data_IF_439354674631
#
_entry.id   IF_439354674631
#
_cell.length_a   1.000
_cell.length_b   1.000
_cell.length_c   1.000
_cell.angle_alpha   90.00
_cell.angle_beta   90.00
_cell.angle_gamma   90.00
#
_symmetry.space_group_name_H-M   'P 1'
#
loop_
_entity.id
_entity.type
_entity.pdbx_description
1 polymer ?
#
# COMPACT_ATOMS: atom_id res chain seq x y z
N UNK A 1 -8.66 -22.69 -7.20
CA UNK A 1 -7.28 -22.68 -6.66
C UNK A 1 -6.90 -21.25 -6.69
N UNK A 2 -7.12 -20.58 -4.87
CA UNK A 2 -6.65 -19.50 -5.04
C UNK A 2 -4.95 -18.81 -5.51
N UNK A 3 -4.31 -17.83 -6.08
CA UNK A 3 -2.73 -17.72 -6.42
C UNK A 3 -3.03 -16.11 -6.08
N UNK A 4 -1.86 -15.62 -5.36
CA UNK A 4 -1.38 -14.02 -5.28
C UNK A 4 -0.78 -13.96 -6.23
N UNK A 5 -0.81 -12.96 -7.59
CA UNK A 5 -0.60 -12.67 -8.43
C UNK A 5 -0.46 -10.84 -8.60
N UNK A 6 -0.04 -10.43 -9.70
CA UNK A 6 0.43 -9.14 -10.04
C UNK A 6 -1.04 -8.83 -10.38
N UNK A 7 -1.41 -7.30 -10.66
CA UNK A 7 -2.52 -7.34 -11.12
C UNK A 7 -2.49 -7.38 -12.59
N UNK A 8 -1.63 -7.22 -13.05
CA UNK A 8 -1.62 -7.06 -14.96
C UNK A 8 -1.30 -8.48 -15.31
N UNK A 9 -0.88 -9.47 -14.78
CA UNK A 9 -0.63 -11.18 -14.74
C UNK A 9 -2.12 -11.72 -14.63
N UNK A 10 -3.00 -10.99 -13.47
CA UNK A 10 -4.00 -11.33 -12.86
C UNK A 10 -5.17 -10.73 -14.19
N UNK A 11 -4.83 -9.86 -14.79
CA UNK A 11 -5.84 -9.13 -16.02
C UNK A 11 -5.69 -9.95 -17.42
N UNK A 12 -4.71 -10.27 -17.59
CA UNK A 12 -4.03 -10.77 -18.42
C UNK A 12 -4.58 -12.47 -18.29
N UNK A 13 -4.29 -13.06 -17.31
CA UNK A 13 -5.16 -14.81 -17.25
C UNK A 13 -6.81 -14.78 -16.79
N UNK A 14 -7.43 -13.66 -16.71
CA UNK A 14 -9.15 -13.26 -17.15
C UNK A 14 -9.07 -13.43 -18.46
N UNK A 15 -8.66 -12.65 -19.39
CA UNK A 15 -8.60 -12.24 -20.82
C UNK A 15 -8.22 -13.49 -21.60
N UNK A 16 -7.54 -14.23 -21.10
CA UNK A 16 -6.90 -15.63 -21.70
C UNK A 16 -7.65 -16.97 -21.07
N UNK A 17 -8.73 -16.32 -20.27
CA UNK A 17 -9.89 -17.71 -19.84
C UNK A 17 -9.20 -18.40 -18.87
N UNK A 18 -7.85 -18.44 -18.39
CA UNK A 18 -7.39 -19.24 -17.78
C UNK A 18 -7.61 -19.05 -16.15
N UNK A 19 -7.85 -17.61 -16.04
CA UNK A 19 -8.62 -16.91 -14.52
C UNK A 19 -9.59 -17.46 -14.86
N UNK A 20 -10.93 -17.37 -13.84
CA UNK A 20 -12.40 -17.54 -13.77
C UNK A 20 -12.61 -16.07 -13.19
N UNK A 21 -11.76 -15.21 -12.15
CA UNK A 21 -12.39 -14.28 -11.45
C UNK A 21 -11.12 -13.73 -10.73
N UNK A 22 -10.93 -12.23 -10.77
CA UNK A 22 -9.88 -11.62 -9.85
C UNK A 22 -10.37 -10.66 -8.91
N UNK A 23 -9.33 -10.41 -8.08
CA UNK A 23 -9.59 -9.12 -7.38
C UNK A 23 -8.75 -8.28 -7.75
N UNK A 24 -8.73 -7.08 -7.69
CA UNK A 24 -7.77 -6.35 -7.95
C UNK A 24 -8.31 -4.52 -7.57
N UNK A 25 -7.25 -4.16 -7.16
CA UNK A 25 -7.54 -2.29 -6.91
C UNK A 25 -7.98 -2.01 -8.33
N UNK A 26 -9.16 -0.63 -8.46
CA UNK A 26 -9.72 -0.60 -9.65
C UNK A 26 -9.25 0.55 -10.43
N UNK A 27 -8.25 0.85 -10.11
CA UNK A 27 -7.05 2.22 -11.02
C UNK A 27 -6.20 1.33 -11.76
N UNK A 28 -6.55 -0.10 -12.11
CA UNK A 28 -6.08 -1.23 -13.30
C UNK A 28 -6.63 -0.96 -14.39
N UNK A 29 -6.04 -0.63 -15.90
CA UNK A 29 -6.34 -1.10 -17.05
C UNK A 29 -7.53 -2.21 -16.89
N UNK A 30 -8.69 -2.68 -16.60
CA UNK A 30 -9.36 -3.68 -17.28
C UNK A 30 -9.96 -4.03 -18.43
N UNK A 31 -9.86 -2.70 -19.07
CA UNK A 31 -10.22 -2.92 -21.01
C UNK A 31 -12.35 -3.05 -20.65
N UNK A 32 -12.34 -3.39 -21.36
CA UNK A 32 -13.98 -4.47 -21.13
C UNK A 32 -14.21 -5.57 -20.40
N UNK A 33 -13.96 -5.99 -19.62
CA UNK A 33 -13.55 -7.01 -18.43
C UNK A 33 -15.16 -6.39 -17.35
N UNK A 34 -16.19 -7.25 -16.87
CA UNK A 34 -16.91 -6.92 -16.52
C UNK A 34 -16.29 -7.60 -14.96
N UNK A 35 -16.70 -5.81 -14.10
CA UNK A 35 -16.21 -5.79 -12.86
C UNK A 35 -17.18 -5.00 -11.83
N UNK A 36 -17.15 -5.25 -10.63
CA UNK A 36 -17.94 -4.58 -9.88
C UNK A 36 -17.28 -4.19 -8.45
N UNK A 37 -17.55 -3.02 -8.03
CA UNK A 37 -17.40 -2.50 -6.81
C UNK A 37 -17.22 -3.89 -5.75
N UNK A 38 -16.19 -3.91 -4.81
CA UNK A 38 -16.85 -4.94 -3.58
C UNK A 38 -16.83 -4.59 -2.41
N UNK A 39 -15.62 -3.80 -2.43
CA UNK A 39 -15.28 -2.84 -0.99
C UNK A 39 -14.29 -1.96 -1.28
N UNK A 40 -14.48 -0.70 -0.35
CA UNK A 40 -13.15 0.26 -0.43
C UNK A 40 -12.45 0.39 0.64
N UNK A 41 -11.27 0.38 0.47
CA UNK A 41 -9.96 -0.01 1.40
C UNK A 41 -9.02 1.46 1.63
N UNK A 42 -9.10 2.04 2.21
CA UNK A 42 -8.56 3.65 2.87
C UNK A 42 -7.15 3.23 3.22
N UNK A 43 -6.07 4.18 2.34
CA UNK A 43 -4.55 4.42 3.41
C UNK A 43 -5.20 4.89 4.41
N UNK A 44 -4.03 4.28 5.61
CA UNK A 44 -3.44 4.38 6.88
C UNK A 44 -2.21 4.88 7.08
N UNK A 45 -1.50 5.75 7.71
CA UNK A 45 -0.58 6.43 8.09
C UNK A 45 0.11 5.38 8.86
N UNK A 46 0.97 4.62 8.67
CA UNK A 46 1.62 3.17 9.70
C UNK A 46 3.30 3.81 10.16
N UNK A 47 3.28 4.47 11.53
CA UNK A 47 5.19 5.01 12.03
C UNK A 47 4.76 4.20 13.54
N UNK A 48 5.92 4.22 13.96
CA UNK A 48 7.03 4.04 14.86
C UNK A 48 5.79 5.32 15.94
N UNK A 49 5.27 3.85 17.36
CA UNK A 49 4.72 4.94 18.33
C UNK A 49 5.02 6.02 19.32
N UNK A 50 6.42 6.77 19.15
CA UNK A 50 7.32 7.43 19.56
C UNK A 50 7.55 8.30 18.38
N UNK A 51 6.92 8.18 16.91
CA UNK A 51 7.45 9.38 15.83
C UNK A 51 6.32 10.62 16.83
N UNK A 52 6.72 11.91 16.19
CA UNK A 52 5.54 13.01 16.36
C UNK A 52 4.53 13.32 16.24
N UNK A 53 4.62 12.70 14.38
CA UNK A 53 2.84 12.71 14.35
C UNK A 53 1.70 11.61 14.94
N UNK A 54 2.46 10.59 15.89
CA UNK A 54 1.64 9.59 16.75
C UNK A 54 0.89 10.87 17.78
N UNK A 55 0.88 12.29 17.99
CA UNK A 55 0.69 12.74 18.89
C UNK A 55 -0.86 13.34 18.13
N UNK A 56 -1.08 13.21 16.87
CA UNK A 56 -2.69 13.77 16.26
C UNK A 56 -3.27 12.58 16.18
N UNK A 57 -4.56 12.83 16.55
CA UNK A 57 -5.58 12.43 16.09
C UNK A 57 -5.81 11.62 14.64
N UNK A 58 -5.76 12.60 13.71
CA UNK A 58 -5.71 12.23 12.28
C UNK A 58 -4.49 13.57 11.27
N UNK A 59 -4.34 12.38 10.63
CA UNK A 59 -3.35 12.99 10.13
C UNK A 59 -3.83 13.26 8.68
N UNK A 60 -3.44 15.07 8.15
CA UNK A 60 -3.55 15.25 6.82
C UNK A 60 -2.64 15.18 5.52
N UNK A 61 -2.63 14.94 4.91
CA UNK A 61 -2.16 14.93 3.39
C UNK A 61 -0.73 15.62 3.92
N UNK A 62 -0.71 17.20 3.92
CA UNK A 62 0.09 18.38 4.46
C UNK A 62 1.78 17.38 5.81
N UNK A 63 0.73 17.04 6.58
CA UNK A 63 1.02 16.49 7.43
C UNK A 63 2.44 15.36 7.37
N UNK A 64 2.67 14.79 6.30
CA UNK A 64 3.41 13.98 5.47
C UNK A 64 4.94 14.43 4.78
N UNK A 65 4.75 16.07 4.86
CA UNK A 65 5.27 17.30 3.95
C UNK A 65 6.71 16.92 4.71
N UNK A 66 7.62 16.48 4.00
CA UNK A 66 9.58 16.75 4.34
C UNK A 66 9.70 14.80 5.74
N UNK A 67 8.97 14.32 5.79
CA UNK A 67 8.63 12.86 6.32
C UNK A 67 9.08 12.36 5.20
N UNK A 68 10.12 11.21 5.93
CA UNK A 68 10.57 9.77 5.55
C UNK A 68 9.90 8.89 4.83
N UNK A 69 8.95 8.32 4.14
CA UNK A 69 8.42 7.62 3.90
C UNK A 69 9.04 6.11 2.90
N UNK A 70 9.08 5.13 3.82
CA UNK A 70 9.14 3.72 2.76
C UNK A 70 7.89 3.16 2.61
N UNK A 71 8.17 2.85 1.07
CA UNK A 71 7.07 2.26 0.28
C UNK A 71 7.73 0.78 -0.40
N UNK A 72 6.58 0.41 -0.68
CA UNK A 72 7.05 -1.43 -2.01
C UNK A 72 7.46 -0.99 -2.61
N UNK A 73 8.44 -2.16 -3.26
CA UNK A 73 9.37 -2.24 -4.52
C UNK A 73 8.33 -2.27 -6.28
N UNK A 74 8.65 -1.60 -7.28
CA UNK A 74 8.21 -1.30 -7.71
C UNK A 74 7.25 -2.49 -8.66
N UNK A 75 6.45 -2.49 -9.55
CA UNK A 75 5.79 -3.71 -9.64
C UNK A 75 4.04 -4.11 -8.81
N UNK A 76 3.79 -3.16 -7.77
CA UNK A 76 2.51 -3.54 -7.30
C UNK A 76 1.66 -1.93 -7.63
N UNK A 77 0.41 -2.51 -7.83
CA UNK A 77 -0.54 -0.98 -7.87
C UNK A 77 -0.64 -0.05 -7.16
N UNK A 78 -0.69 -1.12 -5.49
CA UNK A 78 -0.41 -0.36 -4.17
C UNK A 78 1.08 0.94 -4.25
N UNK A 79 1.87 0.29 -4.53
CA UNK A 79 3.19 1.39 -5.21
C UNK A 79 3.00 2.66 -5.62
N UNK A 80 2.40 3.13 -6.96
CA UNK A 80 2.17 3.50 -7.68
C UNK A 80 1.60 4.57 -7.35
N UNK A 81 -0.12 4.31 -6.42
CA UNK A 81 -1.19 5.32 -5.68
C UNK A 81 -0.59 5.54 -4.10
N UNK A 82 0.41 5.06 -3.20
CA UNK A 82 1.39 5.23 -2.52
C UNK A 82 1.86 6.82 -2.48
N UNK A 83 2.89 6.71 -3.99
CA UNK A 83 3.55 7.15 -4.55
C UNK A 83 3.17 8.33 -5.04
N UNK A 84 2.11 8.35 -5.28
CA UNK A 84 1.25 9.36 -5.94
C UNK A 84 0.82 10.39 -4.92
N UNK A 85 -0.06 9.82 -3.71
CA UNK A 85 0.11 10.05 -2.55
C UNK A 85 0.66 11.44 -2.20
N UNK A 86 2.13 10.55 -1.56
CA UNK A 86 3.08 10.56 -0.92
C UNK A 86 3.66 12.35 -1.47
N UNK A 87 3.88 11.81 -3.00
CA UNK A 87 4.71 13.45 -4.22
C UNK A 87 3.47 14.32 -3.65
N UNK A 88 2.45 14.43 -3.82
CA UNK A 88 1.98 15.52 -3.67
C UNK A 88 1.91 16.31 -2.25
N UNK A 89 1.69 15.30 -1.60
CA UNK A 89 2.40 15.69 0.05
C UNK A 89 3.31 16.14 0.09
N UNK A 90 4.41 16.29 -0.68
CA UNK A 90 5.76 16.61 -0.32
C UNK A 90 6.50 15.86 0.40
N UNK A 91 6.37 14.43 1.04
CA UNK A 91 6.94 13.50 1.49
C UNK A 91 8.35 13.38 0.60
N UNK A 92 9.17 12.45 1.22
CA UNK A 92 10.42 12.26 0.66
C UNK A 92 10.59 10.87 0.76
N UNK A 93 10.40 9.88 -0.46
CA UNK A 93 10.49 8.72 -0.71
C UNK A 93 12.24 8.39 -0.21
N UNK A 94 11.85 7.05 0.45
CA UNK A 94 13.40 6.68 0.85
C UNK A 94 14.22 5.33 -0.25
N UNK A 95 15.54 6.11 -0.46
CA UNK A 95 16.07 4.98 -1.32
C UNK A 95 15.52 3.04 -0.71
N UNK A 96 15.51 3.04 0.13
CA UNK A 96 15.15 1.46 0.77
C UNK A 96 13.86 0.97 0.65
N UNK A 97 13.92 -0.09 -0.17
CA UNK A 97 12.61 -0.28 -0.31
C UNK A 97 12.10 -1.91 0.14
N UNK A 98 10.94 -2.04 0.44
CA UNK A 98 10.46 -3.65 0.26
C UNK A 98 9.79 -4.55 -0.22
N UNK A 99 10.07 -5.71 -0.17
CA UNK A 99 9.35 -6.37 -0.85
C UNK A 99 7.81 -7.42 -0.81
N UNK A 100 7.11 -6.96 0.65
CA UNK A 100 6.20 -7.36 0.75
C UNK A 100 5.85 -6.47 2.13
N UNK A 101 4.35 -6.36 2.34
CA UNK A 101 3.92 -5.49 3.21
C UNK A 101 4.10 -5.73 4.69
N UNK A 102 4.64 -7.44 4.71
CA UNK A 102 5.39 -7.57 6.32
C UNK A 102 6.46 -7.02 6.30
N UNK A 103 7.30 -6.76 5.77
CA UNK A 103 8.81 -6.13 5.31
C UNK A 103 8.75 -5.19 5.51
N UNK A 104 7.45 -4.36 4.84
CA UNK A 104 7.62 -3.00 4.99
C UNK A 104 7.31 -2.36 6.35
N UNK A 105 6.59 -3.11 7.36
CA UNK A 105 6.24 -2.81 8.54
C UNK A 105 6.79 -2.99 9.42
N UNK A 106 8.07 -3.83 9.44
CA UNK A 106 8.94 -4.38 10.13
C UNK A 106 9.87 -3.25 9.86
N UNK A 107 10.73 -2.99 8.75
CA UNK A 107 11.42 -1.58 8.55
C UNK A 107 11.30 -0.13 9.39
N UNK A 108 9.54 0.17 9.11
CA UNK A 108 8.94 0.83 9.49
C UNK A 108 9.02 0.99 11.34
N UNK A 109 8.94 -0.23 11.42
CA UNK A 109 9.33 -0.41 13.65
C UNK A 109 10.63 -0.12 13.73
N UNK A 110 11.41 -0.32 13.07
CA UNK A 110 12.80 -0.01 13.32
C UNK A 110 13.62 0.71 13.10
N UNK A 111 12.88 2.03 12.68
CA UNK A 111 13.57 3.28 12.32
C UNK A 111 12.33 4.50 12.60
N UNK A 112 12.74 5.59 11.92
CA UNK A 112 11.88 6.89 12.13
C UNK A 112 11.27 7.30 10.70
N UNK A 113 11.07 6.20 10.09
CA UNK A 113 11.02 6.67 8.55
C UNK A 113 8.65 6.25 8.96
N UNK A 114 7.99 6.76 8.50
CA UNK A 114 6.63 6.47 7.78
C UNK A 114 6.20 5.75 6.60
N UNK A 115 4.95 5.13 6.31
CA UNK A 115 4.53 4.37 5.66
C UNK A 115 3.05 4.35 5.24
N UNK A 116 2.54 4.24 4.00
CA UNK A 116 1.12 3.90 3.92
C UNK A 116 0.80 3.01 4.06
N UNK A 117 -0.33 1.72 4.50
CA UNK A 117 -1.12 0.93 4.50
C UNK A 117 -2.15 0.54 3.47
N UNK A 118 -2.95 -0.12 3.77
CA UNK A 118 -4.22 -0.80 3.45
C UNK A 118 -4.87 -0.59 4.96
N UNK A 119 -5.80 -0.41 5.05
CA UNK A 119 -6.67 -0.44 6.36
C UNK A 119 -7.23 -2.17 6.47
N UNK A 120 -7.10 -2.72 5.34
CA UNK A 120 -7.42 -4.62 5.14
C UNK A 120 -5.99 -4.94 6.17
N UNK A 121 -4.81 -4.44 5.67
CA UNK A 121 -3.72 -5.36 6.19
C UNK A 121 -3.37 -5.40 7.49
N UNK A 122 -3.84 -4.16 8.09
CA UNK A 122 -3.49 -3.68 9.59
C UNK A 122 -3.57 -4.59 10.97
N UNK A 123 -4.67 -5.47 10.80
CA UNK A 123 -4.85 -6.98 11.62
C UNK A 123 -3.72 -7.95 11.55
N UNK A 124 -3.71 -7.99 10.37
CA UNK A 124 -2.50 -9.01 10.00
C UNK A 124 -0.57 -8.44 10.63
N UNK A 125 -0.96 -7.34 9.58
CA UNK A 125 0.79 -6.51 9.82
C UNK A 125 1.04 -6.02 10.64
N UNK A 126 0.10 -5.41 11.52
CA UNK A 126 0.72 -4.44 12.86
C UNK A 126 0.37 -5.81 13.88
N UNK A 127 0.43 -6.99 14.22
CA UNK A 127 0.42 -7.69 15.13
C UNK A 127 1.72 -8.07 15.69
N UNK A 128 2.67 -7.82 15.24
CA UNK A 128 3.93 -8.25 15.50
C UNK A 128 4.65 -6.71 15.54
N UNK A 129 4.80 -5.49 14.83
CA UNK A 129 5.27 -4.86 14.53
C UNK A 129 4.94 -3.49 16.20
N UNK A 130 3.69 -3.69 16.28
CA UNK A 130 3.28 -2.64 17.24
C UNK A 130 3.59 -1.22 16.79
N UNK A 131 3.21 -0.73 15.63
CA UNK A 131 3.51 0.50 15.28
C UNK A 131 1.62 1.05 15.62
#
# INVERSE_FOLDING_TARGET
VFREEKTEDTVRDLWAGTLDAGLVALEADLGDLEHADVLRDPFVVAMPKGHPLAKKKKIAQGDLDDQAVLLLEDGHCFRSQALALCSKAGAREMSVRATSLATLVQMVAGGDAVTLLPDLALSVENRRAQL
#
